data_IF_295072284522
#
_entry.id   IF_295072284522
#
_cell.length_a   1.000
_cell.length_b   1.000
_cell.length_c   1.000
_cell.angle_alpha   90.00
_cell.angle_beta   90.00
_cell.angle_gamma   90.00
#
_symmetry.space_group_name_H-M   'P 1'
#
loop_
_entity.id
_entity.type
_entity.pdbx_description
1 polymer ?
#
# COMPACT_ATOMS: atom_id res chain seq x y z
N UNK A 1 15.57 6.17 15.85
CA UNK A 1 14.74 6.87 14.88
C UNK A 1 14.12 5.74 13.87
N UNK A 2 12.98 5.41 13.66
CA UNK A 2 12.76 4.27 12.60
C UNK A 2 12.88 5.74 11.44
N UNK A 3 14.32 5.68 10.61
CA UNK A 3 13.76 6.09 9.21
C UNK A 3 13.12 5.49 8.31
N UNK A 4 12.05 5.50 8.34
CA UNK A 4 10.85 4.95 7.36
C UNK A 4 11.63 5.42 5.73
N UNK A 5 12.32 4.30 5.43
CA UNK A 5 13.00 4.67 3.63
C UNK A 5 12.47 3.22 2.96
N UNK A 6 11.90 3.60 1.80
CA UNK A 6 11.74 2.54 0.61
C UNK A 6 12.65 2.60 -0.29
N UNK A 7 13.24 1.53 -0.58
CA UNK A 7 14.32 1.30 -1.65
C UNK A 7 14.41 -0.15 -2.35
N UNK A 8 14.38 0.30 -3.55
CA UNK A 8 14.74 -0.83 -4.40
C UNK A 8 15.82 -0.57 -5.05
N UNK A 9 16.92 -2.23 -4.82
CA UNK A 9 18.30 -2.19 -5.56
C UNK A 9 18.40 -3.19 -6.30
N UNK A 10 18.43 -3.00 -8.11
CA UNK A 10 18.80 -3.22 -9.23
C UNK A 10 17.25 -4.35 -9.52
N UNK A 11 16.36 -4.04 -9.21
CA UNK A 11 15.25 -4.21 -8.68
C UNK A 11 14.75 -4.88 -10.64
N UNK A 12 14.65 -6.35 -11.23
CA UNK A 12 13.84 -6.36 -12.30
C UNK A 12 12.63 -7.91 -12.24
N UNK A 13 12.06 -7.22 -12.75
CA UNK A 13 10.71 -8.06 -12.85
C UNK A 13 9.86 -8.49 -14.64
N UNK A 14 9.75 -9.65 -14.61
CA UNK A 14 9.38 -9.95 -15.79
C UNK A 14 8.01 -10.81 -15.30
N UNK A 15 6.55 -10.64 -15.46
CA UNK A 15 5.47 -11.21 -16.34
C UNK A 15 6.00 -12.53 -16.86
N UNK A 16 5.55 -13.92 -16.55
CA UNK A 16 5.51 -15.15 -17.94
C UNK A 16 5.14 -14.62 -18.77
N UNK A 17 6.03 -15.21 -20.10
CA UNK A 17 5.48 -15.02 -21.21
C UNK A 17 5.66 -13.49 -21.81
N UNK A 18 6.49 -12.74 -21.51
CA UNK A 18 6.25 -11.15 -21.40
C UNK A 18 7.45 -10.37 -21.10
N UNK A 19 7.67 -9.58 -21.70
CA UNK A 19 9.30 -8.89 -21.69
C UNK A 19 9.09 -8.06 -20.52
N UNK A 20 10.61 -7.89 -19.83
CA UNK A 20 10.78 -7.48 -18.81
C UNK A 20 10.13 -6.19 -18.30
N UNK A 21 8.80 -6.19 -17.60
CA UNK A 21 8.63 -4.98 -17.10
C UNK A 21 9.20 -4.17 -15.99
N UNK A 22 10.01 -4.43 -15.04
CA UNK A 22 11.39 -3.66 -14.45
C UNK A 22 12.49 -4.58 -14.59
N UNK A 23 13.66 -3.19 -15.48
CA UNK A 23 14.64 -3.65 -15.55
C UNK A 23 15.95 -3.31 -14.57
N UNK A 24 16.23 -3.45 -13.41
CA UNK A 24 17.37 -2.91 -13.16
C UNK A 24 17.36 -1.47 -12.12
N UNK A 25 15.60 -1.24 -11.80
CA UNK A 25 14.85 -0.07 -10.97
C UNK A 25 15.59 0.38 -9.57
N UNK A 26 17.04 1.14 -9.68
CA UNK A 26 17.16 1.49 -7.92
C UNK A 26 16.75 2.63 -7.66
N UNK A 27 15.88 2.75 -6.84
CA UNK A 27 14.95 3.84 -6.34
C UNK A 27 15.23 3.86 -4.49
N UNK A 28 15.39 5.61 -4.50
CA UNK A 28 15.41 5.49 -2.71
C UNK A 28 14.64 6.53 -2.26
N UNK A 29 13.44 6.64 -1.46
CA UNK A 29 12.35 7.48 -0.71
C UNK A 29 12.83 7.59 0.93
N UNK A 30 12.98 8.86 1.10
CA UNK A 30 12.92 9.11 2.31
C UNK A 30 12.46 9.57 3.74
N UNK A 31 12.57 9.65 4.46
CA UNK A 31 11.21 10.17 5.40
C UNK A 31 10.76 11.92 5.03
N UNK A 32 9.65 11.99 4.73
CA UNK A 32 8.75 12.85 4.41
C UNK A 32 8.97 13.44 2.98
N UNK A 33 9.57 12.55 1.98
CA UNK A 33 9.74 12.63 0.13
C UNK A 33 8.34 12.22 -0.11
N UNK A 34 7.82 12.82 -1.05
CA UNK A 34 6.61 12.82 -1.84
C UNK A 34 7.23 12.46 -3.36
N UNK A 35 7.00 10.74 -3.91
CA UNK A 35 7.81 10.56 -4.89
C UNK A 35 6.28 10.57 -6.35
N UNK A 36 6.24 11.23 -7.27
CA UNK A 36 5.48 10.52 -8.19
C UNK A 36 6.12 9.67 -9.53
N UNK A 37 5.36 9.07 -10.06
CA UNK A 37 5.96 7.71 -10.38
C UNK A 37 5.12 8.40 -12.04
N UNK A 38 5.96 8.66 -13.37
CA UNK A 38 5.55 8.96 -14.16
C UNK A 38 5.37 7.95 -15.37
N UNK A 39 5.50 7.69 -16.47
CA UNK A 39 5.84 7.03 -17.53
C UNK A 39 4.27 6.77 -18.45
N UNK A 40 4.47 6.29 -19.30
CA UNK A 40 3.53 5.83 -20.43
C UNK A 40 2.50 4.72 -19.70
N UNK A 41 1.39 3.97 -20.61
CA UNK A 41 0.90 2.72 -19.95
C UNK A 41 1.97 1.62 -20.56
N UNK A 42 2.00 0.53 -19.27
CA UNK A 42 3.15 -0.56 -19.83
C UNK A 42 4.63 -0.20 -19.33
N UNK A 43 4.76 1.09 -19.03
CA UNK A 43 5.88 1.09 -18.60
C UNK A 43 6.64 0.66 -16.89
N UNK A 44 5.53 -0.15 -16.50
CA UNK A 44 6.06 -1.00 -15.03
C UNK A 44 5.53 0.08 -13.91
N UNK A 45 4.98 0.90 -14.03
CA UNK A 45 4.38 1.86 -12.63
C UNK A 45 3.72 1.40 -11.83
N UNK A 46 2.55 0.73 -12.12
CA UNK A 46 1.97 -0.52 -11.48
C UNK A 46 2.62 -1.88 -10.54
N UNK A 47 3.77 -2.38 -11.40
CA UNK A 47 4.39 -3.46 -11.10
C UNK A 47 5.38 -2.76 -10.05
N UNK A 48 6.12 -1.88 -9.77
CA UNK A 48 6.83 -1.29 -9.27
C UNK A 48 6.36 -1.23 -8.01
N UNK A 49 5.31 -0.10 -7.65
CA UNK A 49 4.42 -0.47 -6.42
C UNK A 49 4.00 -1.58 -5.69
N UNK A 50 3.41 -2.50 -6.73
CA UNK A 50 3.30 -3.98 -6.22
C UNK A 50 4.15 -4.47 -5.44
N UNK A 51 5.44 -3.99 -5.79
CA UNK A 51 6.74 -5.24 -5.71
C UNK A 51 7.38 -4.22 -4.02
N UNK A 52 6.87 -2.89 -3.58
CA UNK A 52 7.23 -1.82 -2.49
C UNK A 52 6.52 -3.25 -0.95
N UNK A 53 5.47 -3.11 -1.41
CA UNK A 53 4.64 -3.90 -0.26
C UNK A 53 4.60 -5.08 -0.60
N UNK A 54 5.02 -5.76 -1.09
CA UNK A 54 5.50 -7.47 -1.23
C UNK A 54 4.80 -7.89 -2.16
N UNK A 55 3.06 -7.56 -3.09
CA UNK A 55 2.11 -8.34 -3.32
C UNK A 55 3.00 -9.24 -4.55
N UNK A 56 4.33 -8.50 -5.33
CA UNK A 56 5.25 -9.25 -6.42
C UNK A 56 6.49 -9.25 -5.55
N UNK A 57 6.48 -10.97 -5.47
CA UNK A 57 8.50 -11.36 -5.27
C UNK A 57 9.12 -10.87 -6.25
N UNK A 58 10.57 -9.85 -6.28
CA UNK A 58 11.38 -10.06 -7.28
C UNK A 58 11.99 -11.16 -8.26
N UNK A 59 11.95 -10.77 -9.44
CA UNK A 59 12.81 -11.97 -10.24
C UNK A 59 14.26 -11.90 -9.80
N UNK A 60 15.24 -10.70 -9.77
CA UNK A 60 15.99 -10.74 -9.15
C UNK A 60 16.17 -9.04 -8.56
N UNK A 61 17.60 -8.55 -7.90
CA UNK A 61 17.35 -7.18 -7.01
C UNK A 61 16.93 -7.81 -6.09
N UNK A 62 16.56 -6.46 -4.89
CA UNK A 62 15.75 -6.35 -3.85
C UNK A 62 14.77 -5.35 -3.66
N UNK A 63 14.48 -5.27 -2.34
CA UNK A 63 13.03 -4.38 -2.21
C UNK A 63 13.43 -4.37 -0.35
N UNK A 64 13.36 -3.34 0.24
CA UNK A 64 13.33 -2.95 1.02
C UNK A 64 12.43 -1.72 1.98
N UNK A 65 11.98 -1.88 3.20
CA UNK A 65 11.65 -1.06 3.80
C UNK A 65 11.63 -0.29 5.50
N UNK A 66 12.70 0.34 5.27
CA UNK A 66 13.49 0.31 6.22
C UNK A 66 14.90 -0.42 6.67
N UNK A 67 14.99 -0.83 7.53
CA UNK A 67 15.76 -2.27 7.28
C UNK A 67 15.29 -3.71 7.17
N UNK A 68 14.03 -3.76 6.94
CA UNK A 68 13.39 -4.89 6.44
C UNK A 68 13.57 -5.43 5.17
N UNK A 69 14.41 -6.33 4.58
CA UNK A 69 14.00 -6.81 3.41
C UNK A 69 12.67 -7.23 3.27
N UNK A 70 12.02 -7.12 2.09
CA UNK A 70 10.82 -7.58 1.61
C UNK A 70 10.84 -9.20 0.90
N UNK A 71 10.33 -9.78 1.94
CA UNK A 71 10.84 -11.26 1.56
C UNK A 71 9.45 -11.62 2.15
N UNK A 72 9.10 -13.29 1.79
CA UNK A 72 7.96 -14.40 1.96
C UNK A 72 7.73 -14.21 3.61
N UNK A 73 9.08 -14.19 3.86
CA UNK A 73 9.12 -14.17 5.60
C UNK A 73 8.69 -13.15 6.13
N UNK A 74 8.73 -11.52 5.74
CA UNK A 74 8.81 -10.44 6.15
C UNK A 74 7.80 -9.87 5.86
N UNK A 75 7.16 -10.50 4.54
CA UNK A 75 5.74 -9.62 4.16
C UNK A 75 4.81 -8.87 4.48
N UNK A 76 4.59 -9.90 5.51
CA UNK A 76 3.70 -9.26 7.15
C UNK A 76 4.34 -8.09 7.80
N UNK A 77 4.86 -7.99 8.35
CA UNK A 77 5.60 -6.90 9.22
C UNK A 77 5.89 -5.75 8.47
N UNK A 78 6.41 -5.99 6.51
CA UNK A 78 6.35 -4.72 5.82
C UNK A 78 4.90 -4.16 5.67
N UNK A 79 4.09 -4.92 5.24
CA UNK A 79 2.94 -4.49 5.20
C UNK A 79 1.91 -3.70 6.35
N UNK A 80 2.59 -3.81 7.39
CA UNK A 80 2.21 -3.14 8.81
C UNK A 80 2.92 -1.77 8.21
N UNK A 81 3.57 -1.40 7.85
CA UNK A 81 4.30 0.04 7.61
C UNK A 81 3.97 0.67 6.14
N UNK A 82 3.34 -0.29 5.61
CA UNK A 82 3.46 0.20 3.61
C UNK A 82 2.19 0.19 3.61
N UNK A 83 1.32 0.83 3.62
CA UNK A 83 -0.23 1.06 3.28
C UNK A 83 -0.50 1.13 1.31
N UNK A 84 -1.05 0.58 0.86
CA UNK A 84 -1.61 0.55 -0.45
C UNK A 84 -2.64 1.21 -1.21
N UNK A 85 -3.35 1.67 -1.87
CA UNK A 85 -4.20 2.21 -2.41
C UNK A 85 -4.04 1.76 -4.13
N UNK A 86 -5.39 0.87 -4.57
CA UNK A 86 -5.04 0.36 -6.04
C UNK A 86 -6.29 1.57 -6.45
N UNK A 87 -5.59 1.66 -8.07
CA UNK A 87 -6.22 2.25 -9.34
C UNK A 87 -8.10 2.09 -9.24
N UNK A 88 -8.51 1.02 -8.32
CA UNK A 88 -10.19 0.79 -8.74
C UNK A 88 -10.38 0.54 -6.68
N UNK A 89 -11.19 1.86 -6.25
CA UNK A 89 -11.56 1.10 -5.04
C UNK A 89 -12.04 0.50 -4.62
N UNK A 90 -12.92 0.12 -5.45
CA UNK A 90 -14.02 -0.65 -5.52
C UNK A 90 -13.54 -2.48 -4.87
N UNK A 91 -11.78 -2.71 -5.52
CA UNK A 91 -11.12 -3.49 -5.48
C UNK A 91 -10.87 -3.91 -4.02
N UNK A 92 -10.92 -2.85 -3.45
CA UNK A 92 -10.59 -3.39 -1.84
C UNK A 92 -11.51 -3.51 -0.89
N UNK A 93 -12.71 -3.01 -1.49
CA UNK A 93 -14.28 -2.75 -0.45
C UNK A 93 -14.56 -4.29 -0.27
N UNK A 94 -14.77 -5.34 0.51
CA UNK A 94 -15.41 -6.23 0.56
C UNK A 94 -15.76 -6.78 2.08
N UNK A 95 -15.63 -6.01 3.24
CA UNK A 95 -16.84 -6.09 4.37
C UNK A 95 -18.36 -5.58 3.95
N UNK A 96 -19.07 -5.90 4.63
CA UNK A 96 -20.69 -5.35 4.65
C UNK A 96 -20.76 -4.32 4.86
N UNK A 97 -19.54 -3.59 6.10
CA UNK A 97 -19.84 -2.18 6.26
C UNK A 97 -18.56 -1.58 6.32
N UNK A 98 -18.54 0.03 6.15
CA UNK A 98 -17.36 0.74 6.45
C UNK A 98 -16.49 0.42 7.23
N UNK A 99 -17.08 0.47 8.26
CA UNK A 99 -16.65 0.48 9.88
C UNK A 99 -15.95 -1.07 9.57
N UNK A 100 -16.56 -1.86 9.28
CA UNK A 100 -15.99 -3.16 9.18
C UNK A 100 -14.68 -3.27 8.15
N UNK A 101 -15.08 -2.64 6.98
CA UNK A 101 -13.23 -2.12 6.24
C UNK A 101 -12.82 -2.03 6.50
N UNK A 102 -12.74 -0.16 7.49
CA UNK A 102 -11.38 0.11 8.33
C UNK A 102 -11.06 -0.67 8.97
N UNK A 103 -11.88 -1.63 9.71
CA UNK A 103 -11.30 -2.31 11.26
C UNK A 103 -10.81 -3.57 10.74
N UNK A 104 -10.65 -3.82 9.46
CA UNK A 104 -10.42 -5.09 8.68
C UNK A 104 -8.35 -5.18 9.09
N UNK A 105 -7.91 -4.21 8.47
CA UNK A 105 -5.99 -3.94 8.85
C UNK A 105 -6.02 -3.72 9.99
N UNK A 106 -6.38 -2.93 11.10
CA UNK A 106 -5.99 -3.64 12.73
C UNK A 106 -6.71 -4.59 13.55
N UNK A 107 -7.83 -5.19 12.94
CA UNK A 107 -7.89 -7.03 13.15
C UNK A 107 -6.94 -7.77 12.78
N UNK A 108 -6.70 -8.15 11.52
CA UNK A 108 -5.60 -8.27 11.37
C UNK A 108 -4.01 -8.23 11.84
N UNK A 109 -3.92 -7.46 12.21
CA UNK A 109 -2.89 -6.88 13.22
C UNK A 109 -2.94 -7.48 14.50
N UNK A 110 -3.67 -7.85 15.37
CA UNK A 110 -3.94 -8.39 16.46
C UNK A 110 -4.11 -7.10 17.30
N UNK A 111 -4.34 -6.11 17.06
CA UNK A 111 -4.63 -5.02 18.46
C UNK A 111 -5.69 -5.36 19.02
N UNK A 112 -6.13 -4.73 20.25
CA UNK A 112 -7.15 -5.12 21.42
C UNK A 112 -8.62 -4.12 20.64
N UNK A 113 -9.46 -4.73 21.04
CA UNK A 113 -10.57 -4.13 20.96
C UNK A 113 -10.94 -2.60 20.52
N UNK A 114 -10.51 -2.27 22.22
CA UNK A 114 -10.32 -0.72 22.23
C UNK A 114 -9.59 0.25 21.20
N UNK A 115 -8.52 -0.08 21.04
CA UNK A 115 -7.38 0.23 20.40
C UNK A 115 -7.69 -0.07 18.79
N UNK A 116 -8.75 -1.24 18.46
CA UNK A 116 -9.46 -1.19 16.89
C UNK A 116 -10.37 0.05 16.66
N UNK A 117 -11.22 0.04 17.93
CA UNK A 117 -12.33 1.37 17.71
C UNK A 117 -11.48 2.87 18.01
N UNK A 118 -10.70 2.90 18.37
CA UNK A 118 -10.36 3.93 18.29
C UNK A 118 -9.88 4.27 16.89
N UNK A 119 -8.55 3.70 16.70
CA UNK A 119 -8.01 3.77 14.96
C UNK A 119 -9.41 3.89 13.90
N UNK A 120 -10.42 3.14 13.59
CA UNK A 120 -11.53 3.18 13.17
C UNK A 120 -12.15 4.28 13.23
N UNK A 121 -12.38 5.22 14.10
CA UNK A 121 -12.80 6.00 14.55
C UNK A 121 -12.25 7.28 14.03
N UNK A 122 -10.78 7.85 14.61
CA UNK A 122 -10.04 8.20 13.52
C UNK A 122 -9.79 8.16 12.19
N UNK A 123 -10.12 7.19 11.44
CA UNK A 123 -9.73 7.24 10.25
C UNK A 123 -11.16 7.47 9.56
N UNK A 124 -11.83 7.14 10.00
CA UNK A 124 -13.70 7.64 9.65
C UNK A 124 -13.32 9.06 9.72
N UNK A 125 -12.80 9.45 10.79
CA UNK A 125 -12.94 11.30 10.81
C UNK A 125 -12.12 11.89 9.60
N UNK A 126 -10.61 11.63 9.50
CA UNK A 126 -10.26 11.68 8.36
C UNK A 126 -10.68 11.63 7.40
N UNK A 127 -11.57 10.61 6.85
CA UNK A 127 -12.00 10.42 5.60
C UNK A 127 -13.59 11.31 5.19
N UNK A 128 -13.39 12.35 6.08
CA UNK A 128 -14.72 13.33 6.06
C UNK A 128 -15.74 12.63 5.23
N UNK A 129 -16.20 11.37 5.28
CA UNK A 129 -17.42 10.08 5.06
C UNK A 129 -18.16 11.17 6.27
N UNK A 130 -18.48 12.14 7.14
CA UNK A 130 -19.18 12.40 7.92
C UNK A 130 -19.49 14.48 7.31
N UNK A 131 -18.73 14.56 6.12
CA UNK A 131 -19.36 16.03 6.12
C UNK A 131 -20.27 16.33 4.75
N UNK A 132 -19.93 14.69 3.99
CA UNK A 132 -20.59 14.39 2.56
C UNK A 132 -22.81 13.69 3.06
N UNK A 133 -23.14 14.87 3.93
CA UNK A 133 -24.63 14.60 3.65
C UNK A 133 -24.94 15.23 2.36
N UNK A 134 -25.68 14.46 1.71
CA UNK A 134 -26.53 14.78 0.45
C UNK A 134 -26.76 16.27 0.89
N UNK A 135 -27.28 17.35 0.67
CA UNK A 135 -28.34 17.98 1.13
C UNK A 135 -29.63 17.71 -0.49
N UNK A 136 -30.29 16.79 0.27
CA UNK A 136 -31.33 16.77 -0.40
C UNK A 136 -32.21 18.18 -0.77
N UNK A 137 -32.03 18.34 -1.64
CA UNK A 137 -32.71 19.63 -2.46
C UNK A 137 -33.85 19.02 -2.74
N UNK A 138 -35.21 18.78 -1.29
CA UNK A 138 -36.26 18.46 -1.71
C UNK A 138 -36.87 19.59 -2.80
N UNK A 139 -37.62 19.23 -3.81
CA UNK A 139 -38.29 19.78 -4.85
C UNK A 139 -39.31 21.39 -3.92
#
# INVERSE_FOLDING_TARGET
MSHHLVETIDLCFSYPDSPPALNGVSLRITHGESVAVVGGNGAGKSTLLLHLNGLLPPSSGQVRVGDIPVTPKTVARVRESVGMVFQQAEDQLFMPTVREDVAFGPLNMGFPPEEIRRRVEQALRLSLIHISEPTRRTP
#
